data_IF_016603155349
#
_entry.id   IF_016603155349
#
_cell.length_a   1.000
_cell.length_b   1.000
_cell.length_c   1.000
_cell.angle_alpha   90.00
_cell.angle_beta   90.00
_cell.angle_gamma   90.00
#
_symmetry.space_group_name_H-M   'P 1'
#
loop_
_entity.id
_entity.type
_entity.pdbx_description
1 polymer ?
#
# COMPACT_ATOMS: atom_id res chain seq x y z
N UNK A 1 13.84 4.45 -11.69
CA UNK A 1 13.24 3.17 -11.15
C UNK A 1 12.07 3.49 -10.26
N UNK A 2 10.59 3.59 -11.04
CA UNK A 2 9.42 4.08 -10.13
C UNK A 2 9.15 2.84 -9.18
N UNK A 3 9.21 2.67 -8.07
CA UNK A 3 8.87 1.54 -6.94
C UNK A 3 7.31 1.86 -6.88
N UNK A 4 6.87 1.49 -7.37
CA UNK A 4 4.81 0.98 -7.54
C UNK A 4 4.18 -0.13 -7.07
N UNK A 5 3.41 0.14 -6.32
CA UNK A 5 2.85 -1.39 -5.46
C UNK A 5 1.30 -1.47 -6.28
N UNK A 6 1.59 -2.46 -6.71
CA UNK A 6 0.05 -3.25 -6.85
C UNK A 6 -0.76 -3.87 -6.29
N UNK A 7 -2.00 -3.95 -6.61
CA UNK A 7 -2.92 -4.25 -4.92
C UNK A 7 -3.78 -5.51 -6.12
N UNK A 8 -4.03 -6.63 -5.21
CA UNK A 8 -5.01 -7.59 -5.69
C UNK A 8 -6.12 -7.61 -4.83
N UNK A 9 -7.03 -7.32 -5.03
CA UNK A 9 -8.19 -7.51 -3.92
C UNK A 9 -9.68 -8.66 -4.33
N UNK A 10 -9.20 -9.72 -3.29
CA UNK A 10 -10.29 -11.07 -4.16
C UNK A 10 -11.86 -10.75 -3.72
N UNK A 11 -12.95 -11.30 -3.89
CA UNK A 11 -14.40 -11.09 -3.35
C UNK A 11 -14.38 -11.44 -1.87
N UNK A 12 -13.67 -12.34 -1.50
CA UNK A 12 -13.75 -12.50 -0.12
C UNK A 12 -12.96 -11.72 1.12
N UNK A 13 -12.50 -10.24 0.64
CA UNK A 13 -11.80 -9.37 0.97
C UNK A 13 -10.93 -9.45 1.95
N UNK A 14 -9.86 -10.80 1.44
CA UNK A 14 -8.61 -10.63 1.36
C UNK A 14 -7.88 -9.61 0.01
N UNK A 15 -6.39 -9.06 0.47
CA UNK A 15 -5.80 -8.71 -0.96
C UNK A 15 -4.40 -8.89 -0.40
N UNK A 16 -3.57 -9.05 -1.74
CA UNK A 16 -2.33 -9.00 -1.71
C UNK A 16 -1.61 -7.81 -2.28
N UNK A 17 -0.86 -7.35 -1.72
CA UNK A 17 0.22 -6.24 -2.41
C UNK A 17 1.59 -6.80 -3.12
N UNK A 18 1.91 -6.20 -4.22
CA UNK A 18 3.07 -6.96 -4.79
C UNK A 18 3.81 -5.95 -5.68
N UNK A 19 5.13 -5.74 -5.39
CA UNK A 19 6.23 -4.96 -5.21
C UNK A 19 6.48 -4.71 -7.02
N UNK A 20 5.90 -3.66 -7.91
CA UNK A 20 6.75 -3.43 -9.17
C UNK A 20 7.93 -2.65 -9.19
N UNK A 21 8.75 -3.65 -9.19
CA UNK A 21 10.29 -2.57 -9.23
C UNK A 21 10.74 -2.01 -10.53
N UNK A 22 10.53 -3.20 -11.56
CA UNK A 22 10.76 -2.67 -13.06
C UNK A 22 10.01 -2.08 -13.85
N UNK A 23 8.56 -1.94 -13.28
CA UNK A 23 7.72 -1.65 -14.25
C UNK A 23 6.77 -2.99 -15.01
N UNK A 24 7.58 -4.02 -14.53
CA UNK A 24 7.18 -5.39 -15.47
C UNK A 24 5.90 -5.39 -15.34
N UNK A 25 4.81 -5.37 -13.95
CA UNK A 25 3.73 -5.12 -13.30
C UNK A 25 2.38 -4.16 -14.40
N UNK A 26 3.31 -3.18 -15.03
CA UNK A 26 2.10 -2.04 -15.34
C UNK A 26 1.25 -2.54 -16.61
N UNK A 27 2.04 -3.63 -17.10
CA UNK A 27 1.30 -4.03 -18.91
C UNK A 27 0.11 -5.33 -18.19
N UNK A 28 0.26 -5.83 -17.47
CA UNK A 28 -0.33 -6.99 -16.69
C UNK A 28 -1.77 -6.40 -15.57
N UNK A 29 -2.74 -7.36 -16.46
CA UNK A 29 -4.22 -7.01 -16.34
C UNK A 29 -4.36 -7.53 -14.34
N UNK A 30 -5.17 -7.27 -13.58
CA UNK A 30 -5.39 -7.18 -12.46
C UNK A 30 -5.98 -8.65 -12.56
N UNK A 31 -6.31 -9.04 -13.71
CA UNK A 31 -6.89 -10.26 -13.33
C UNK A 31 -6.16 -11.52 -13.70
N UNK A 32 -5.34 -11.54 -14.61
CA UNK A 32 -3.62 -12.00 -14.80
C UNK A 32 -3.23 -11.76 -13.59
N UNK A 33 -3.03 -10.51 -12.85
CA UNK A 33 -1.91 -10.52 -11.69
C UNK A 33 -2.62 -11.11 -10.40
N UNK A 34 -4.29 -11.80 -10.27
CA UNK A 34 -4.74 -12.77 -9.62
C UNK A 34 -4.36 -13.86 -9.76
N UNK A 35 -4.15 -14.32 -11.35
CA UNK A 35 -3.81 -15.47 -11.44
C UNK A 35 -1.94 -16.15 -11.05
N UNK A 36 -1.20 -15.18 -11.38
CA UNK A 36 0.30 -15.11 -11.06
C UNK A 36 0.44 -15.02 -9.33
N UNK A 37 -0.29 -14.35 -8.81
CA UNK A 37 -0.26 -14.81 -7.36
C UNK A 37 -2.20 -15.53 -6.32
N UNK A 38 -1.83 -17.10 -6.95
CA UNK A 38 -2.74 -17.92 -6.35
C UNK A 38 -2.73 -17.76 -5.17
N UNK A 39 -4.16 -18.21 -4.62
CA UNK A 39 -3.98 -18.45 -3.08
C UNK A 39 -2.71 -18.29 -2.04
N UNK A 40 -1.91 -17.39 -2.10
CA UNK A 40 -1.33 -18.04 -0.83
C UNK A 40 -2.15 -18.76 0.16
N UNK A 41 -1.47 -19.70 0.74
CA UNK A 41 -2.48 -20.80 1.43
C UNK A 41 -2.20 -19.76 2.63
N UNK A 42 -3.24 -18.69 2.99
CA UNK A 42 -3.28 -17.68 4.17
C UNK A 42 -4.07 -18.90 5.32
N UNK A 43 -4.64 -19.93 4.69
CA UNK A 43 -5.34 -20.28 4.99
C UNK A 43 -4.60 -21.59 6.25
N UNK A 44 -3.33 -21.78 5.93
CA UNK A 44 -2.20 -22.19 6.47
C UNK A 44 -1.65 -21.34 7.81
N UNK A 45 -1.96 -20.15 7.87
CA UNK A 45 -1.21 -19.23 9.09
C UNK A 45 -2.62 -19.11 9.69
N UNK A 46 -2.35 -19.77 10.88
CA UNK A 46 -3.28 -20.06 12.00
C UNK A 46 -4.06 -18.11 12.63
N UNK A 47 -5.14 -18.19 12.69
CA UNK A 47 -5.66 -17.00 12.50
C UNK A 47 -5.06 -16.72 14.10
N UNK A 48 -3.88 -15.49 14.24
CA UNK A 48 -3.02 -15.13 15.11
C UNK A 48 -3.79 -14.63 15.90
N UNK A 49 -3.71 -14.36 17.04
CA UNK A 49 -4.78 -13.33 17.64
C UNK A 49 -4.10 -12.22 17.87
N UNK A 50 -4.72 -11.20 18.39
CA UNK A 50 -3.88 -9.63 18.69
C UNK A 50 -3.06 -9.91 19.79
N UNK A 51 -2.07 -9.40 19.53
CA UNK A 51 -0.84 -9.27 20.39
C UNK A 51 -1.72 -8.58 21.89
N UNK A 52 -2.48 -7.44 21.33
CA UNK A 52 -2.72 -6.58 22.39
C UNK A 52 -3.79 -6.85 23.27
N UNK A 53 -4.62 -7.54 22.88
CA UNK A 53 -5.74 -8.14 23.29
C UNK A 53 -6.48 -9.61 23.36
N UNK A 54 -5.52 -10.30 22.54
CA UNK A 54 -6.45 -11.50 22.41
C UNK A 54 -7.24 -11.83 21.29
N UNK A 55 -7.92 -11.15 20.77
CA UNK A 55 -8.78 -11.21 19.56
C UNK A 55 -8.67 -11.08 18.39
N UNK A 56 -9.64 -11.33 17.91
CA UNK A 56 -9.50 -11.66 15.69
C UNK A 56 -8.98 -10.07 15.40
N UNK A 57 -7.59 -10.69 14.79
CA UNK A 57 -6.95 -9.86 13.61
C UNK A 57 -8.12 -9.73 12.28
N UNK A 58 -8.08 -8.28 11.74
CA UNK A 58 -8.74 -8.41 10.51
C UNK A 58 -7.63 -8.44 9.51
N UNK A 59 -6.31 -7.97 9.96
CA UNK A 59 -4.97 -7.92 9.03
C UNK A 59 -3.87 -8.56 9.53
N UNK A 60 -3.09 -9.05 9.57
CA UNK A 60 -1.84 -8.92 9.92
C UNK A 60 -0.57 -9.11 8.44
N UNK A 61 0.66 -8.14 8.55
CA UNK A 61 1.23 -7.62 7.80
C UNK A 61 2.36 -7.32 8.15
N UNK A 62 3.49 -7.93 7.29
CA UNK A 62 5.20 -7.97 7.80
C UNK A 62 5.92 -6.32 7.01
N UNK A 63 5.68 -5.38 8.14
CA UNK A 63 6.22 -3.73 7.74
C UNK A 63 7.45 -3.46 6.99
N UNK A 64 7.27 -2.78 6.85
CA UNK A 64 8.13 -1.99 5.44
C UNK A 64 9.79 -3.39 5.71
N UNK A 65 10.42 -3.87 4.86
CA UNK A 65 11.71 -4.95 5.21
C UNK A 65 12.58 -4.56 5.90
N UNK A 66 13.17 -3.39 5.87
CA UNK A 66 13.90 -3.24 6.98
C UNK A 66 13.74 -2.98 8.34
N UNK A 67 12.29 -2.85 8.88
CA UNK A 67 11.56 -2.26 9.84
C UNK A 67 11.90 -3.49 10.91
N UNK A 68 11.48 -4.63 10.62
CA UNK A 68 11.31 -6.13 11.51
C UNK A 68 9.67 -6.11 12.26
N UNK A 69 9.07 -4.74 11.95
CA UNK A 69 7.89 -4.63 12.62
C UNK A 69 6.51 -5.44 12.11
N UNK A 70 5.92 -6.48 12.65
CA UNK A 70 4.41 -7.11 12.50
C UNK A 70 3.67 -5.82 12.84
N UNK A 71 2.92 -5.84 11.99
CA UNK A 71 1.70 -4.83 12.10
C UNK A 71 0.71 -5.46 12.01
N UNK A 72 -0.63 -5.22 13.48
CA UNK A 72 -2.01 -5.72 13.58
C UNK A 72 -2.90 -4.59 13.00
N UNK A 73 -3.76 -4.58 12.45
CA UNK A 73 -5.30 -4.45 12.27
C UNK A 73 -6.35 -5.25 13.09
N UNK A 74 -6.26 -4.46 14.67
CA UNK A 74 -7.45 -5.32 15.36
C UNK A 74 -8.38 -4.04 15.48
N UNK A 75 -10.01 -4.56 15.66
CA UNK A 75 -10.95 -4.05 15.46
C UNK A 75 -11.26 -3.22 16.91
N UNK A 76 -10.99 -3.95 18.09
CA UNK A 76 -11.08 -3.53 19.04
C UNK A 76 -10.05 -2.71 19.57
N UNK A 77 -8.84 -2.99 19.52
CA UNK A 77 -7.73 -1.91 19.71
C UNK A 77 -7.31 -0.48 18.96
N UNK A 78 -7.51 -0.63 17.43
CA UNK A 78 -7.31 0.40 16.73
C UNK A 78 -8.58 1.04 16.22
N UNK A 79 -9.58 0.69 16.92
CA UNK A 79 -11.21 1.74 16.60
C UNK A 79 -11.11 3.00 16.80
N UNK A 80 -9.74 3.43 17.37
CA UNK A 80 -9.70 4.98 17.96
C UNK A 80 -8.50 5.84 17.29
N UNK A 81 -7.63 4.88 15.68
CA UNK A 81 -6.68 5.56 15.29
C UNK A 81 -7.58 5.92 14.26
N UNK A 82 -7.29 7.24 13.49
CA UNK A 82 -7.89 7.38 12.32
C UNK A 82 -7.52 6.86 10.87
N UNK A 83 -6.41 6.26 10.96
CA UNK A 83 -6.25 5.62 9.48
C UNK A 83 -6.79 3.99 9.67
N UNK A 84 -6.09 3.20 10.97
CA UNK A 84 -6.90 2.13 11.16
C UNK A 84 -8.47 2.15 11.36
N UNK A 85 -9.21 2.64 11.67
CA UNK A 85 -10.48 2.58 12.19
C UNK A 85 -11.13 2.72 10.64
N UNK A 86 -10.64 4.31 9.57
CA UNK A 86 -11.14 4.18 8.01
C UNK A 86 -10.52 2.57 7.73
N UNK A 87 -9.70 2.19 7.87
CA UNK A 87 -9.09 0.47 7.15
C UNK A 87 -10.26 -0.44 7.43
N UNK A 88 -10.45 -0.39 8.80
CA UNK A 88 -11.26 -0.97 9.23
C UNK A 88 -13.18 -1.08 8.75
N UNK A 89 -13.18 0.12 8.60
CA UNK A 89 -14.60 0.28 7.96
C UNK A 89 -15.08 0.01 6.65
N UNK A 90 -13.45 0.19 5.59
CA UNK A 90 -13.28 -0.28 4.19
C UNK A 90 -13.81 -2.02 4.25
N UNK A 91 -12.92 -2.45 5.27
CA UNK A 91 -12.75 -3.63 4.92
C UNK A 91 -14.07 -4.68 5.26
N UNK A 92 -15.03 -4.17 6.32
CA UNK A 92 -16.27 -4.53 6.53
C UNK A 92 -17.16 -3.97 5.91
N UNK A 93 -17.06 -3.42 5.18
CA UNK A 93 -17.75 -2.56 4.05
C UNK A 93 -18.36 -3.45 2.87
N UNK A 94 -19.41 -4.15 1.92
CA UNK A 94 -19.87 -4.84 1.32
C UNK A 94 -19.54 -4.44 -0.29
N UNK A 95 -20.01 -3.58 -0.21
CA UNK A 95 -19.63 -2.08 -1.20
C UNK A 95 -18.47 -1.36 -1.59
N UNK A 96 -17.11 -2.02 -0.51
CA UNK A 96 -16.06 -1.03 -0.79
C UNK A 96 -15.66 -1.22 -2.02
N UNK A 97 -14.98 0.20 -2.74
CA UNK A 97 -14.13 0.66 -3.54
C UNK A 97 -13.11 0.32 -3.56
N UNK A 98 -12.58 -0.84 -4.36
CA UNK A 98 -10.91 -1.13 -4.15
C UNK A 98 -10.17 0.07 -4.43
N UNK A 99 -10.11 0.55 -4.92
CA UNK A 99 -9.50 1.94 -5.70
C UNK A 99 -9.21 2.83 -3.89
N UNK A 100 -9.91 2.69 -3.31
CA UNK A 100 -9.43 3.32 -1.94
C UNK A 100 -8.50 2.65 -0.95
N UNK A 101 -8.49 1.02 -1.00
CA UNK A 101 -7.64 0.16 -0.60
C UNK A 101 -5.93 0.82 -0.25
N UNK A 102 -5.26 1.21 -1.76
CA UNK A 102 -3.67 1.76 -1.90
C UNK A 102 -3.26 2.73 -0.63
N UNK A 103 -4.88 4.03 -0.71
CA UNK A 103 -4.33 4.96 0.01
C UNK A 103 -4.89 4.55 1.58
N UNK A 104 -5.65 3.98 2.17
CA UNK A 104 -6.08 3.64 3.31
C UNK A 104 -4.50 2.57 3.90
N UNK A 105 -4.36 1.60 2.56
CA UNK A 105 -3.19 1.04 3.47
C UNK A 105 -2.35 1.73 3.90
N UNK A 106 -1.55 2.79 2.87
CA UNK A 106 -0.32 3.55 2.98
C UNK A 106 -0.39 4.54 4.55
N UNK A 107 -1.92 4.68 4.86
CA UNK A 107 -2.42 5.95 5.51
C UNK A 107 -1.99 4.96 7.40
N UNK A 108 -2.56 3.41 6.91
CA UNK A 108 -2.31 2.52 8.21
C UNK A 108 -1.13 1.95 8.23
N UNK A 109 -0.72 2.11 7.54
CA UNK A 109 0.95 1.80 7.40
C UNK A 109 1.76 2.66 7.68
N UNK A 110 1.68 3.89 7.71
CA UNK A 110 2.12 5.38 8.13
C UNK A 110 1.72 5.53 9.71
N UNK A 111 0.75 5.29 10.19
CA UNK A 111 -0.32 5.56 11.24
C UNK A 111 0.64 4.50 12.29
N UNK A 112 0.80 3.11 11.67
CA UNK A 112 1.35 2.02 12.30
C UNK A 112 2.82 2.45 12.64
N UNK A 113 3.67 2.64 11.49
CA UNK A 113 5.08 2.94 11.63
C UNK A 113 5.31 4.08 12.33
N UNK A 114 4.72 5.26 12.73
CA UNK A 114 4.95 6.37 13.26
C UNK A 114 4.75 5.80 14.75
N UNK A 115 3.90 5.11 15.02
CA UNK A 115 3.49 4.90 16.46
C UNK A 115 4.65 3.84 16.96
N UNK A 116 5.42 3.73 16.17
CA UNK A 116 6.56 2.23 16.03
C UNK A 116 8.09 2.98 16.06
N UNK A 117 7.77 4.66 16.14
CA UNK A 117 8.86 5.76 16.41
C UNK A 117 9.67 5.91 14.61
N UNK A 118 8.91 5.09 13.42
CA UNK A 118 9.29 5.32 12.02
C UNK A 118 8.54 6.00 11.83
N UNK A 119 9.52 6.73 10.09
CA UNK A 119 8.65 7.78 9.82
C UNK A 119 9.27 7.63 8.24
N UNK A 120 8.28 8.08 7.59
CA UNK A 120 8.61 7.71 5.92
C UNK A 120 9.27 8.31 5.49
N UNK A 121 10.65 8.43 5.03
CA UNK A 121 11.09 9.59 4.31
C UNK A 121 10.72 10.51 3.25
N UNK A 122 10.94 11.74 3.39
CA UNK A 122 10.21 12.45 2.24
C UNK A 122 10.91 11.81 0.73
N UNK A 123 9.48 11.75 0.00
CA UNK A 123 10.35 11.08 -1.56
C UNK A 123 10.62 12.45 -2.44
N UNK A 124 11.98 11.91 -2.75
CA UNK A 124 12.48 13.59 -3.37
C UNK A 124 11.77 13.80 -4.12
N UNK A 125 11.23 15.01 -4.68
CA UNK A 125 10.37 15.63 -5.30
C UNK A 125 11.08 15.61 -6.82
N UNK A 126 10.31 15.05 -7.96
CA UNK A 126 10.53 14.67 -9.24
C UNK A 126 11.67 15.86 -9.56
N UNK A 127 12.59 16.35 -10.39
CA UNK A 127 13.68 17.14 -10.23
C UNK A 127 12.61 18.22 -10.92
N UNK A 128 12.18 19.29 -10.94
CA UNK A 128 11.47 20.37 -11.56
C UNK A 128 12.01 20.18 -13.65
N UNK A 129 11.41 20.05 -13.94
CA UNK A 129 11.24 20.43 -15.46
C UNK A 129 11.90 21.12 -15.81
N UNK A 130 13.21 21.06 -16.59
CA UNK A 130 14.01 22.35 -16.86
C UNK A 130 13.34 23.44 -17.27
N UNK A 131 13.51 24.14 -17.52
CA UNK A 131 12.72 25.69 -17.95
C UNK A 131 12.63 25.38 -19.52
N UNK A 132 11.87 26.14 -20.39
CA UNK A 132 11.35 25.57 -21.60
C UNK A 132 12.75 26.63 -22.16
N UNK A 133 13.89 26.04 -23.35
CA UNK A 133 15.34 26.71 -24.33
C UNK A 133 14.51 27.53 -24.73
N UNK A 134 14.61 28.73 -23.99
CA UNK A 134 14.46 29.87 -25.20
C UNK A 134 14.93 29.97 -26.65
N UNK A 135 14.46 30.01 -27.47
CA UNK A 135 14.83 29.42 -29.11
C UNK A 135 15.38 30.82 -29.57
N UNK A 136 16.83 30.53 -29.60
CA UNK A 136 18.25 31.66 -30.29
C UNK A 136 17.10 32.00 -31.55
N UNK A 137 17.06 33.06 -32.03
CA UNK A 137 15.69 33.43 -33.09
C UNK A 137 17.50 33.54 -33.64
N UNK A 138 17.02 33.28 -35.49
CA UNK A 138 17.91 33.14 -36.54
C UNK A 138 18.38 34.81 -36.26
N UNK A 139 19.80 34.94 -36.22
CA UNK A 139 20.62 36.12 -36.91
C UNK A 139 20.14 36.75 -38.34
N UNK A 140 19.28 37.45 -38.54
CA UNK A 140 19.04 37.61 -40.54
C UNK A 140 20.80 38.15 -40.62
N UNK A 141 21.53 37.55 -41.75
CA UNK A 141 22.13 38.37 -42.77
C UNK A 141 22.05 39.53 -43.37
N UNK A 142 22.49 40.98 -43.32
CA UNK A 142 22.19 41.75 -44.14
C UNK A 142 23.64 42.82 -44.51
#
# INVERSE_FOLDING_TARGET
MSFTWRYVVRPDGSFCRVGNLDGSLDTVSDEELARLHPERDEDEQPDRPCSRCGGALLLHWHGPLMTGVWMELCPACDARRPAARAFIQWHRDADRDPKALPQLFEDWETETMHAHGWARAPQPEPPASPPPHLSLVPRGEG
#
